data_IF_316604745667
#
_entry.id   IF_316604745667
#
_cell.length_a   1.000
_cell.length_b   1.000
_cell.length_c   1.000
_cell.angle_alpha   90.00
_cell.angle_beta   90.00
_cell.angle_gamma   90.00
#
_symmetry.space_group_name_H-M   'P 1'
#
loop_
_entity.id
_entity.type
_entity.pdbx_description
1 polymer ?
#
# COMPACT_ATOMS: atom_id res chain seq x y z
N UNK A 1 46.69 -11.35 10.52
CA UNK A 1 45.67 -10.63 10.59
C UNK A 1 44.79 -10.32 9.32
N UNK A 2 45.20 -11.17 8.22
CA UNK A 2 44.48 -10.94 6.77
C UNK A 2 43.50 -12.28 7.02
N UNK A 3 43.79 -13.53 7.50
CA UNK A 3 43.11 -14.82 7.97
C UNK A 3 41.84 -14.95 8.94
N UNK A 4 42.42 -13.94 10.39
CA UNK A 4 41.34 -13.76 10.83
C UNK A 4 39.75 -13.01 10.21
N UNK A 5 40.27 -12.31 9.62
CA UNK A 5 39.28 -11.18 8.95
C UNK A 5 38.58 -12.20 7.97
N UNK A 6 39.00 -12.81 7.29
CA UNK A 6 38.31 -13.73 6.24
C UNK A 6 37.44 -14.68 6.94
N UNK A 7 38.12 -15.36 8.19
CA UNK A 7 37.46 -16.47 9.20
C UNK A 7 36.00 -15.84 9.52
N UNK A 8 35.94 -14.65 10.00
CA UNK A 8 34.54 -13.98 10.47
C UNK A 8 34.00 -13.46 9.46
N UNK A 9 34.62 -13.06 8.51
CA UNK A 9 33.79 -12.80 7.22
C UNK A 9 32.81 -14.12 6.69
N UNK A 10 33.52 -15.61 6.70
CA UNK A 10 32.85 -16.30 6.30
C UNK A 10 32.30 -16.57 7.58
N UNK A 11 32.01 -17.04 8.62
CA UNK A 11 30.88 -17.15 9.45
C UNK A 11 29.85 -16.34 9.59
N UNK A 12 29.77 -15.25 9.17
CA UNK A 12 28.67 -14.19 8.93
C UNK A 12 28.29 -14.46 7.90
N UNK A 13 28.78 -14.72 6.33
CA UNK A 13 28.36 -15.49 5.00
C UNK A 13 27.55 -16.51 5.76
N UNK A 14 27.61 -17.08 6.13
CA UNK A 14 27.06 -19.02 6.66
C UNK A 14 26.32 -18.26 7.52
N UNK A 15 25.81 -17.39 8.18
CA UNK A 15 25.28 -16.93 9.21
C UNK A 15 23.41 -16.28 8.42
N UNK A 16 24.28 -15.31 7.32
CA UNK A 16 23.35 -14.90 6.23
C UNK A 16 22.46 -16.02 5.34
N UNK A 17 23.34 -16.74 4.87
CA UNK A 17 23.20 -17.91 4.00
C UNK A 17 21.87 -19.05 5.14
N UNK A 18 22.68 -19.18 6.29
CA UNK A 18 21.17 -19.65 7.01
C UNK A 18 19.88 -19.00 7.13
N UNK A 19 19.85 -17.96 6.91
CA UNK A 19 18.78 -17.21 7.16
C UNK A 19 17.70 -17.10 5.55
N UNK A 20 18.72 -17.07 4.93
CA UNK A 20 17.73 -17.13 3.64
C UNK A 20 16.49 -18.44 3.28
N UNK A 21 16.97 -19.60 3.93
CA UNK A 21 15.78 -20.35 3.73
C UNK A 21 14.49 -20.05 4.37
N UNK A 22 14.89 -19.99 6.10
CA UNK A 22 13.34 -19.43 6.45
C UNK A 22 12.89 -18.19 5.96
N UNK A 23 13.78 -16.98 5.72
CA UNK A 23 13.25 -15.70 5.23
C UNK A 23 12.69 -16.07 3.86
N UNK A 24 13.09 -16.93 3.33
CA UNK A 24 12.47 -17.32 1.28
C UNK A 24 10.95 -18.11 2.07
N UNK A 25 11.31 -18.86 3.15
CA UNK A 25 10.10 -19.97 2.80
C UNK A 25 8.96 -18.44 3.72
N UNK A 26 9.00 -18.03 4.96
CA UNK A 26 8.28 -17.21 5.70
C UNK A 26 7.61 -16.10 4.19
N UNK A 27 8.25 -15.43 3.44
CA UNK A 27 7.68 -14.76 2.25
C UNK A 27 7.18 -15.34 1.38
N UNK A 28 7.23 -16.52 1.02
CA UNK A 28 5.98 -17.54 0.14
C UNK A 28 5.14 -17.41 1.27
N UNK A 29 4.66 -18.20 2.31
CA UNK A 29 4.04 -18.35 3.48
C UNK A 29 3.34 -16.48 3.06
N UNK A 30 4.06 -15.46 3.58
CA UNK A 30 3.45 -14.48 3.51
C UNK A 30 2.97 -13.71 2.07
N UNK A 31 3.43 -13.75 0.83
CA UNK A 31 2.73 -14.05 -0.17
C UNK A 31 1.37 -14.84 -0.78
N UNK A 32 1.29 -16.35 -0.62
CA UNK A 32 0.17 -16.64 -0.36
C UNK A 32 -1.14 -16.42 0.35
N UNK A 33 -0.64 -16.45 1.51
CA UNK A 33 -1.80 -15.46 2.29
C UNK A 33 -2.18 -13.79 1.79
N UNK A 34 -1.66 -13.09 1.13
CA UNK A 34 -1.91 -11.85 0.44
C UNK A 34 -2.55 -12.02 -0.35
N UNK A 35 -2.17 -13.20 -1.33
CA UNK A 35 -2.81 -13.68 -2.46
C UNK A 35 -4.82 -14.26 -2.23
N UNK A 36 -4.25 -14.81 -1.17
CA UNK A 36 -5.67 -15.21 -1.04
C UNK A 36 -6.04 -14.06 -0.14
N UNK A 37 -6.24 -13.19 0.36
CA UNK A 37 -6.43 -11.78 0.86
C UNK A 37 -7.24 -10.72 -0.35
N UNK A 38 -6.35 -10.81 -1.05
CA UNK A 38 -6.00 -10.02 -2.39
C UNK A 38 -7.47 -10.70 -3.43
N UNK A 39 -7.93 -12.14 -3.43
CA UNK A 39 -9.01 -12.45 -4.58
C UNK A 39 -10.40 -12.63 -3.41
N UNK A 40 -10.53 -12.81 -2.04
CA UNK A 40 -11.15 -12.66 -1.39
C UNK A 40 -11.59 -11.24 -0.72
N UNK A 41 -11.23 -9.85 -0.58
CA UNK A 41 -11.55 -9.12 -0.46
C UNK A 41 -11.93 -8.48 -1.88
N UNK A 42 -11.81 -8.99 -3.02
CA UNK A 42 -12.02 -8.41 -4.28
C UNK A 42 -11.51 -7.27 -4.55
N UNK A 43 -10.65 -7.15 -4.65
CA UNK A 43 -9.63 -6.22 -4.65
C UNK A 43 -9.30 -5.73 -6.15
N UNK A 44 -9.36 -6.44 -6.95
CA UNK A 44 -9.46 -6.75 -8.74
C UNK A 44 -10.30 -5.32 -8.85
N UNK A 45 -9.96 -5.02 -9.64
CA UNK A 45 -11.10 -3.49 -10.43
C UNK A 45 -12.13 -4.32 -11.07
N UNK A 46 -13.11 -3.42 -10.12
CA UNK A 46 -14.95 -4.36 -10.78
C UNK A 46 -15.33 -4.09 -12.21
N UNK A 47 -16.51 -4.63 -12.31
CA UNK A 47 -16.60 -4.81 -13.55
C UNK A 47 -17.28 -3.20 -14.31
N UNK A 48 -17.54 -3.27 -15.37
CA UNK A 48 -18.15 -1.74 -15.48
C UNK A 48 -19.37 -1.95 -15.43
N UNK A 49 -20.41 -2.77 -15.15
CA UNK A 49 -21.79 -2.76 -14.71
C UNK A 49 -21.89 -2.70 -13.23
N UNK A 50 -20.53 -3.33 -12.27
CA UNK A 50 -20.71 -2.89 -10.57
C UNK A 50 -20.20 -1.47 -10.78
N UNK A 51 -19.90 -0.89 -11.45
CA UNK A 51 -19.25 0.31 -11.38
C UNK A 51 -20.62 1.51 -11.14
N UNK A 52 -21.77 1.29 -12.57
CA UNK A 52 -22.79 1.51 -13.00
C UNK A 52 -23.82 1.70 -11.81
N UNK A 53 -23.76 0.24 -11.31
CA UNK A 53 -24.77 -0.20 -9.96
C UNK A 53 -23.86 0.90 -8.87
N UNK A 54 -22.78 1.06 -8.59
CA UNK A 54 -21.71 1.40 -7.49
C UNK A 54 -22.51 3.50 -7.93
N UNK A 55 -22.50 3.72 -9.48
CA UNK A 55 -23.14 5.07 -9.06
C UNK A 55 -23.95 5.57 -8.78
N UNK A 56 -25.40 4.76 -9.52
CA UNK A 56 -26.68 4.50 -8.93
C UNK A 56 -26.65 3.97 -7.67
N UNK A 57 -26.37 4.10 -6.74
CA UNK A 57 -26.54 3.63 -5.50
C UNK A 57 -26.12 4.93 -5.04
N UNK A 58 -24.91 5.63 -5.23
CA UNK A 58 -24.53 6.89 -4.61
C UNK A 58 -25.41 7.85 -4.99
N UNK A 59 -25.77 7.86 -5.93
CA UNK A 59 -27.41 9.28 -6.23
C UNK A 59 -28.30 8.77 -5.32
N UNK A 60 -28.85 7.90 -5.10
CA UNK A 60 -29.72 7.45 -4.68
C UNK A 60 -29.51 7.97 -3.03
N UNK A 61 -28.53 7.30 -2.65
CA UNK A 61 -27.89 8.08 -1.05
C UNK A 61 -27.55 9.51 -0.86
N UNK A 62 -27.18 10.12 -1.98
CA UNK A 62 -27.41 11.48 -1.71
C UNK A 62 -28.08 12.32 -1.84
N UNK A 63 -30.10 11.52 -1.63
CA UNK A 63 -31.20 12.06 -1.70
C UNK A 63 -31.46 12.66 -0.67
N UNK A 64 -31.79 13.96 -0.28
CA UNK A 64 -31.82 14.80 0.60
C UNK A 64 -32.97 14.16 1.60
N UNK A 65 -33.67 13.53 1.52
CA UNK A 65 -34.42 12.44 2.51
C UNK A 65 -33.52 11.28 3.71
N UNK A 66 -32.20 10.94 2.41
CA UNK A 66 -31.74 10.19 3.37
C UNK A 66 -30.22 10.72 4.66
N UNK A 67 -29.57 11.68 3.81
CA UNK A 67 -29.37 12.73 4.61
C UNK A 67 -29.60 13.10 5.92
N UNK A 68 -31.23 13.10 6.25
CA UNK A 68 -31.57 14.18 7.43
C UNK A 68 -31.62 12.86 7.98
N UNK A 69 -31.59 12.01 8.11
CA UNK A 69 -31.61 10.56 9.39
C UNK A 69 -30.27 10.29 9.67
N UNK A 70 -29.45 10.32 9.31
CA UNK A 70 -27.66 10.45 9.62
C UNK A 70 -27.59 10.25 11.32
N UNK A 71 -27.15 9.34 11.57
CA UNK A 71 -26.41 9.16 13.16
C UNK A 71 -25.31 9.44 12.84
N UNK A 72 -24.29 9.86 14.49
CA UNK A 72 -23.35 10.11 14.53
C UNK A 72 -22.37 8.68 14.28
N UNK A 73 -22.74 7.92 14.23
CA UNK A 73 -22.07 6.76 13.91
C UNK A 73 -22.02 6.34 12.25
N UNK A 74 -23.42 6.77 11.59
CA UNK A 74 -22.63 6.48 10.17
C UNK A 74 -21.59 7.62 9.44
N UNK A 75 -21.84 8.94 10.24
CA UNK A 75 -20.62 10.02 10.05
C UNK A 75 -19.44 9.42 10.25
N UNK A 76 -18.84 8.93 11.39
CA UNK A 76 -17.82 8.37 12.09
C UNK A 76 -17.73 7.13 10.49
N UNK A 77 -18.03 6.09 10.33
CA UNK A 77 -17.77 5.02 9.58
C UNK A 77 -17.97 5.98 7.88
N UNK A 78 -18.75 6.76 7.70
CA UNK A 78 -18.18 7.40 6.43
C UNK A 78 -17.08 8.04 6.21
N UNK A 79 -16.37 8.79 7.22
CA UNK A 79 -15.14 9.43 7.65
C UNK A 79 -14.00 8.67 7.75
N UNK A 80 -13.88 7.55 8.20
CA UNK A 80 -13.25 6.32 7.92
C UNK A 80 -12.85 5.72 6.24
N UNK A 81 -14.00 5.62 6.12
CA UNK A 81 -14.03 5.17 4.26
C UNK A 81 -13.75 6.25 3.77
N UNK A 82 -13.97 7.65 3.91
CA UNK A 82 -13.47 8.62 2.96
C UNK A 82 -11.94 8.73 3.13
N UNK A 83 -10.87 8.65 4.50
CA UNK A 83 -9.59 8.56 5.12
C UNK A 83 -9.00 7.22 4.01
N UNK A 84 -9.93 6.35 3.71
CA UNK A 84 -9.22 4.98 2.81
C UNK A 84 -8.95 5.50 1.60
N UNK A 85 -10.22 6.54 1.10
CA UNK A 85 -9.91 6.70 -0.70
C UNK A 85 -8.58 7.93 -0.85
N UNK A 86 -9.01 8.48 0.80
CA UNK A 86 -7.92 9.51 0.23
C UNK A 86 -6.18 8.94 0.11
N UNK A 87 -6.37 7.92 1.31
CA UNK A 87 -5.14 7.36 0.97
C UNK A 87 -5.13 6.51 -0.16
N UNK A 88 -5.73 6.26 -0.53
CA UNK A 88 -5.80 5.52 -2.18
C UNK A 88 -5.12 6.86 -2.97
N UNK A 89 -5.93 7.79 -3.49
CA UNK A 89 -5.68 8.84 -4.16
C UNK A 89 -3.84 9.42 -3.65
N UNK A 90 -3.95 9.21 -2.40
CA UNK A 90 -1.66 9.57 -2.28
C UNK A 90 -1.17 8.25 -2.83
N UNK A 91 -1.42 7.20 -3.04
CA UNK A 91 -0.30 5.85 -3.21
C UNK A 91 -0.65 6.36 -4.66
N UNK A 92 -1.79 6.36 -5.38
CA UNK A 92 -1.83 6.89 -6.64
C UNK A 92 -1.22 8.05 -7.26
N UNK A 93 -0.55 9.13 -6.54
CA UNK A 93 0.26 9.52 -6.51
C UNK A 93 1.56 9.34 -6.50
N UNK A 94 1.94 8.71 -5.57
CA UNK A 94 3.28 7.70 -5.71
C UNK A 94 3.39 7.40 -6.38
N UNK A 95 2.70 6.41 -7.22
CA UNK A 95 2.80 5.46 -8.43
C UNK A 95 3.15 6.48 -9.28
N UNK A 96 2.39 6.95 -9.92
CA UNK A 96 2.43 8.23 -10.63
C UNK A 96 3.51 9.07 -10.72
N UNK A 97 4.05 9.67 -9.79
CA UNK A 97 5.93 10.37 -9.55
C UNK A 97 6.72 9.60 -9.44
N UNK A 98 6.57 7.94 -9.14
CA UNK A 98 7.72 6.83 -8.44
C UNK A 98 8.65 7.44 -7.63
N UNK A 99 7.86 8.25 -6.68
CA UNK A 99 9.04 8.71 -5.88
C UNK A 99 7.90 8.72 -4.36
N UNK A 100 8.54 8.03 -3.54
CA UNK A 100 7.79 7.71 -2.25
C UNK A 100 7.93 9.35 -1.44
N UNK A 101 9.22 10.10 -1.54
CA UNK A 101 9.35 11.19 -0.86
C UNK A 101 9.51 12.40 -1.77
N UNK A 102 8.71 13.60 -1.19
CA UNK A 102 9.41 14.69 -2.38
C UNK A 102 9.49 14.59 -4.21
N UNK A 103 9.76 15.51 -4.71
CA UNK A 103 10.01 15.37 -5.71
C UNK A 103 11.35 15.28 -6.33
N UNK A 104 11.94 14.85 -6.98
CA UNK A 104 12.97 14.61 -7.84
C UNK A 104 13.71 15.82 -8.59
N UNK A 105 13.88 16.70 -7.70
CA UNK A 105 14.52 18.26 -8.56
C UNK A 105 15.59 18.31 -8.10
N UNK A 106 16.31 18.52 -9.11
CA UNK A 106 18.16 18.78 -8.97
C UNK A 106 17.87 19.74 -8.23
N UNK A 107 18.37 19.91 -7.23
CA UNK A 107 18.71 20.59 -6.15
C UNK A 107 20.11 22.07 -7.06
N UNK A 108 19.44 23.35 -7.14
CA UNK A 108 20.29 23.81 -7.88
C UNK A 108 21.03 25.05 -6.91
N UNK A 109 22.24 23.63 -6.19
CA UNK A 109 23.12 23.59 -5.37
C UNK A 109 24.67 23.29 -5.80
N UNK A 110 25.07 24.42 -6.91
CA UNK A 110 26.17 24.06 -7.10
C UNK A 110 26.32 25.62 -7.72
N UNK A 111 26.19 26.28 -7.18
CA UNK A 111 26.95 27.64 -7.09
C UNK A 111 28.54 27.75 -6.65
N UNK A 112 29.30 27.80 -7.70
CA UNK A 112 30.41 27.80 -7.41
C UNK A 112 30.76 29.02 -7.27
N UNK A 113 31.17 29.39 -5.52
CA UNK A 113 32.15 30.56 -5.45
C UNK A 113 33.49 30.23 -5.02
#
# INVERSE_FOLDING_TARGET
>A
MASKIIGCAQSTLGKLCALQKPVVFNAKVAAEVAKQVYVKEGMAFPTGAQFAEAQKTLQQSLKLNQLKNLTFTDVAKGGVVLAEIYTFFLIGEIVGRRNLIGYNVKSEETHDH
#
